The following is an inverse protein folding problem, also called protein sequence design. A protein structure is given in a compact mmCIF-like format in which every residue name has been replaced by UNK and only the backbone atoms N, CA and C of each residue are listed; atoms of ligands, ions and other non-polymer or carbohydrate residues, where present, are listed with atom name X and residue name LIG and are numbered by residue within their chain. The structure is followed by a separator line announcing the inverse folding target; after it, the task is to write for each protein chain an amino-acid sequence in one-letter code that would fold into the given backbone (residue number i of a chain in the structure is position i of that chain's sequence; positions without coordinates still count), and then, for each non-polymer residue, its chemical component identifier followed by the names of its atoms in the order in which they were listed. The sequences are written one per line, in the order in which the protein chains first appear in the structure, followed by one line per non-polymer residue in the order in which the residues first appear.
data_IF_310008641599
#
_entry.id   IF_310008641599
#
_cell.length_a   1.000
_cell.length_b   1.000
_cell.length_c   1.000
_cell.angle_alpha   90.00
_cell.angle_beta   90.00
_cell.angle_gamma   90.00
#
_symmetry.space_group_name_H-M   'P 1'
#
loop_
_entity.id
_entity.type
_entity.pdbx_description
1 polymer ?
#
# COMPACT_ATOMS: atom_id res chain seq x y z
N UNK A 1 -34.78 11.27 -25.70
CA UNK A 1 -34.26 11.39 -27.04
C UNK A 1 -32.88 11.97 -27.25
N UNK A 2 -31.90 10.65 -27.67
CA UNK A 2 -30.65 11.63 -28.30
C UNK A 2 -30.51 11.64 -29.06
N UNK A 3 -30.09 12.86 -29.37
CA UNK A 3 -29.79 13.24 -30.47
C UNK A 3 -28.93 12.53 -31.89
N UNK A 4 -29.26 12.00 -32.76
CA UNK A 4 -28.87 10.11 -33.10
C UNK A 4 -28.09 10.76 -34.63
N UNK A 5 -28.14 11.90 -35.07
CA UNK A 5 -27.77 12.49 -36.25
C UNK A 5 -25.74 12.27 -36.68
N UNK A 6 -25.30 12.17 -35.60
CA UNK A 6 -23.55 12.37 -35.70
C UNK A 6 -22.79 11.23 -35.77
N UNK A 7 -23.21 10.13 -34.63
CA UNK A 7 -22.61 8.88 -34.89
C UNK A 7 -23.62 7.77 -34.65
N UNK A 8 -23.19 6.50 -35.40
CA UNK A 8 -24.13 5.52 -35.17
C UNK A 8 -23.33 4.87 -34.11
N UNK A 9 -23.81 5.13 -32.49
CA UNK A 9 -23.34 4.29 -31.50
C UNK A 9 -24.77 3.29 -31.44
N UNK A 10 -23.48 2.00 -31.44
CA UNK A 10 -24.61 0.94 -31.33
C UNK A 10 -25.48 0.73 -30.06
N UNK A 11 -26.69 0.84 -30.20
CA UNK A 11 -27.92 1.11 -29.14
C UNK A 11 -28.21 -0.35 -28.30
N UNK A 12 -28.57 -0.88 -27.51
CA UNK A 12 -29.13 -2.06 -26.84
C UNK A 12 -30.09 -1.72 -26.23
N UNK A 13 -31.54 -2.23 -27.06
CA UNK A 13 -32.73 -1.99 -26.55
C UNK A 13 -32.58 -2.88 -24.70
N UNK A 14 -32.97 -2.16 -24.22
CA UNK A 14 -33.36 -3.40 -22.46
C UNK A 14 -34.93 -3.34 -22.46
N UNK A 15 -35.58 -2.29 -22.61
CA UNK A 15 -36.65 -2.25 -22.29
C UNK A 15 -37.56 -3.73 -22.37
N UNK A 16 -38.24 -4.36 -21.20
CA UNK A 16 -38.77 -5.46 -21.07
C UNK A 16 -37.86 -6.47 -20.50
N UNK A 17 -36.48 -6.09 -20.99
CA UNK A 17 -35.76 -7.45 -20.51
C UNK A 17 -34.89 -7.54 -19.25
N UNK A 18 -35.47 -6.39 -18.03
CA UNK A 18 -34.93 -6.37 -17.12
C UNK A 18 -36.16 -6.38 -16.03
N UNK A 19 -35.93 -6.36 -14.36
CA UNK A 19 -37.08 -6.31 -13.77
C UNK A 19 -36.94 -4.93 -13.15
N UNK A 20 -37.85 -3.73 -13.57
CA UNK A 20 -38.70 -2.63 -13.23
C UNK A 20 -38.44 -2.47 -11.60
N UNK A 21 -38.90 -3.56 -10.69
CA UNK A 21 -38.55 -3.26 -9.17
C UNK A 21 -37.18 -2.81 -8.54
N UNK A 22 -36.44 -3.82 -9.20
CA UNK A 22 -34.81 -3.62 -8.97
C UNK A 22 -34.89 -2.43 -9.60
N UNK A 23 -34.56 -2.22 -11.04
CA UNK A 23 -34.16 -0.91 -11.28
C UNK A 23 -35.42 0.85 -10.68
N UNK A 24 -36.50 0.47 -10.24
CA UNK A 24 -36.66 1.12 -9.07
C UNK A 24 -36.07 1.61 -7.97
N UNK A 25 -35.67 0.85 -7.11
CA UNK A 25 -34.67 0.33 -5.95
C UNK A 25 -33.35 0.72 -6.24
N UNK A 26 -32.60 0.92 -7.57
CA UNK A 26 -31.83 1.32 -7.94
C UNK A 26 -31.36 3.05 -7.69
N UNK A 27 -32.91 3.77 -8.91
CA UNK A 27 -32.58 4.65 -8.32
C UNK A 27 -33.58 5.36 -7.23
N UNK A 28 -33.69 5.00 -6.32
CA UNK A 28 -34.10 5.10 -5.09
C UNK A 28 -32.70 5.55 -4.44
N UNK A 29 -31.57 4.50 -4.89
CA UNK A 29 -30.46 3.99 -3.47
C UNK A 29 -29.40 5.45 -4.27
N UNK A 30 -29.33 5.52 -5.73
CA UNK A 30 -28.90 6.33 -6.77
C UNK A 30 -28.99 8.21 -6.01
N UNK A 31 -30.46 8.15 -6.13
CA UNK A 31 -30.76 9.95 -5.53
C UNK A 31 -30.65 9.90 -4.48
N UNK A 32 -30.07 9.02 -3.62
CA UNK A 32 -30.27 9.32 -2.14
C UNK A 32 -29.03 10.08 -1.76
N UNK A 33 -29.49 10.62 -0.71
CA UNK A 33 -28.63 12.43 -0.38
C UNK A 33 -27.90 11.47 0.94
N UNK A 34 -27.98 10.21 1.62
CA UNK A 34 -27.15 9.44 2.92
C UNK A 34 -25.81 9.25 2.46
N UNK A 35 -25.43 9.01 2.95
CA UNK A 35 -23.97 8.15 2.93
C UNK A 35 -23.90 7.16 2.80
N UNK A 36 -24.62 6.82 3.64
CA UNK A 36 -25.04 5.21 3.00
C UNK A 36 -26.65 5.12 2.90
N UNK A 37 -27.08 4.83 1.75
CA UNK A 37 -28.49 5.26 1.03
C UNK A 37 -29.51 3.90 1.77
N UNK A 38 -28.85 2.84 1.94
CA UNK A 38 -29.18 1.53 2.45
C UNK A 38 -29.28 1.79 4.00
N UNK A 39 -28.45 2.34 4.70
CA UNK A 39 -28.47 2.97 6.15
C UNK A 39 -29.15 2.61 7.39
N UNK A 40 -30.72 2.93 6.65
CA UNK A 40 -32.18 3.14 7.72
C UNK A 40 -32.23 1.55 7.29
N UNK A 41 -32.24 0.75 6.61
CA UNK A 41 -32.32 -0.75 6.51
C UNK A 41 -31.59 -1.46 7.65
N UNK A 42 -30.94 -0.85 7.80
CA UNK A 42 -29.31 -1.80 8.78
C UNK A 42 -30.27 -2.36 10.39
N UNK A 43 -31.14 -1.92 10.83
CA UNK A 43 -31.58 -1.83 12.32
C UNK A 43 -32.56 -3.12 12.09
N UNK A 44 -32.77 -2.92 10.89
CA UNK A 44 -34.00 -4.33 10.47
C UNK A 44 -32.98 -5.97 10.27
N UNK A 45 -31.78 -5.49 10.14
CA UNK A 45 -31.03 -7.16 10.23
C UNK A 45 -30.84 -7.71 11.73
N UNK A 46 -31.09 -9.43 11.64
CA UNK A 46 -31.23 -9.80 12.35
C UNK A 46 -29.63 -9.92 13.11
N UNK A 47 -29.09 -10.00 14.56
CA UNK A 47 -28.01 -9.99 15.46
C UNK A 47 -27.42 -11.09 14.85
N UNK A 48 -27.51 -12.26 14.25
CA UNK A 48 -26.79 -13.18 14.73
C UNK A 48 -26.34 -13.48 12.45
N UNK A 49 -27.77 -12.74 11.62
CA UNK A 49 -27.07 -12.31 10.02
C UNK A 49 -25.78 -11.47 9.79
N UNK A 50 -25.97 -10.95 10.80
CA UNK A 50 -24.69 -9.26 10.93
C UNK A 50 -23.90 -10.22 11.51
N UNK A 51 -23.69 -11.07 12.72
CA UNK A 51 -22.55 -11.57 13.30
C UNK A 51 -21.93 -12.68 12.10
N UNK A 52 -22.98 -13.79 11.64
CA UNK A 52 -22.12 -14.76 10.82
C UNK A 52 -21.57 -13.79 9.31
N UNK A 53 -22.41 -12.53 8.84
CA UNK A 53 -21.82 -12.45 7.74
C UNK A 53 -20.13 -11.62 8.12
N UNK A 54 -20.16 -10.88 9.49
CA UNK A 54 -19.06 -10.17 9.73
C UNK A 54 -17.51 -11.67 9.61
N UNK A 55 -18.15 -12.56 10.68
CA UNK A 55 -17.11 -13.41 10.52
C UNK A 55 -16.83 -14.28 8.99
N UNK A 56 -17.71 -14.48 8.11
CA UNK A 56 -17.29 -14.73 7.07
C UNK A 56 -16.20 -13.87 6.52
N UNK A 57 -16.49 -12.51 6.61
CA UNK A 57 -15.64 -11.50 5.50
C UNK A 57 -14.57 -11.63 6.28
N UNK A 58 -14.51 -11.63 7.49
CA UNK A 58 -13.47 -11.96 8.18
C UNK A 58 -12.51 -13.17 7.57
N UNK A 59 -12.71 -14.80 7.49
CA UNK A 59 -12.47 -15.73 7.03
C UNK A 59 -11.84 -15.25 5.80
N UNK A 60 -12.85 -14.52 4.90
CA UNK A 60 -12.30 -14.37 3.86
C UNK A 60 -11.35 -13.75 3.48
N UNK A 61 -11.17 -12.65 4.26
CA UNK A 61 -9.81 -11.84 4.28
C UNK A 61 -8.67 -12.13 4.67
N UNK A 62 -8.57 -13.41 5.81
CA UNK A 62 -7.38 -13.93 6.30
C UNK A 62 -7.61 -15.18 5.28
N UNK A 63 -8.00 -15.54 4.43
CA UNK A 63 -7.57 -16.33 3.57
C UNK A 63 -6.90 -16.14 2.16
N UNK A 64 -7.57 -15.01 2.01
CA UNK A 64 -7.05 -13.78 0.66
C UNK A 64 -5.65 -13.54 1.48
N UNK A 65 -5.31 -13.05 2.59
CA UNK A 65 -3.58 -12.95 3.09
C UNK A 65 -3.31 -13.80 3.20
N UNK A 66 -3.66 -15.26 3.35
CA UNK A 66 -2.50 -16.09 3.41
C UNK A 66 -2.03 -16.73 2.48
N UNK A 67 -2.86 -16.86 0.65
CA UNK A 67 -2.67 -17.15 -0.24
C UNK A 67 -1.49 -16.40 -1.08
N UNK A 68 -1.49 -14.70 -0.77
CA UNK A 68 -0.81 -14.01 -1.14
C UNK A 68 0.88 -14.18 -0.04
N UNK A 69 0.48 -14.29 1.29
CA UNK A 69 2.14 -15.07 1.73
C UNK A 69 2.25 -15.90 1.04
N UNK A 70 1.42 -17.03 0.74
CA UNK A 70 2.13 -18.79 0.06
C UNK A 70 2.83 -17.93 -0.49
N UNK A 71 2.40 -17.15 -1.73
CA UNK A 71 2.73 -17.14 -3.15
C UNK A 71 4.23 -16.05 -2.56
N UNK A 72 4.21 -15.14 -1.60
CA UNK A 72 5.46 -14.52 -1.66
C UNK A 72 6.59 -15.32 -1.03
N UNK A 73 6.15 -16.65 0.03
CA UNK A 73 7.33 -17.08 0.28
C UNK A 73 8.07 -18.21 -0.70
N UNK A 74 6.99 -18.21 -1.21
CA UNK A 74 7.66 -19.37 -2.72
C UNK A 74 8.59 -18.66 -3.95
N UNK A 75 8.38 -17.46 -3.82
CA UNK A 75 8.93 -16.52 -4.38
C UNK A 75 10.33 -16.30 -3.66
N UNK A 76 10.38 -16.14 -2.62
CA UNK A 76 11.74 -15.49 -1.63
C UNK A 76 12.38 -17.22 -0.64
N UNK A 77 12.17 -18.24 -1.36
CA UNK A 77 12.77 -19.00 -1.61
C UNK A 77 12.37 -19.89 0.34
N UNK A 78 11.14 -19.42 0.75
CA UNK A 78 10.39 -19.69 2.11
C UNK A 78 11.24 -18.83 2.94
N UNK A 79 11.69 -17.79 3.07
CA UNK A 79 12.20 -16.93 4.34
C UNK A 79 11.59 -16.08 4.80
N UNK A 80 10.80 -16.25 5.83
CA UNK A 80 9.41 -16.24 6.60
C UNK A 80 10.39 -14.50 7.59
N UNK A 81 11.26 -14.60 7.54
CA UNK A 81 11.86 -13.44 8.02
C UNK A 81 11.73 -12.08 7.55
N UNK A 82 12.57 -12.38 6.31
CA UNK A 82 12.46 -11.49 5.20
C UNK A 82 11.13 -10.87 4.34
N UNK A 83 10.39 -12.17 4.39
CA UNK A 83 8.99 -11.73 4.05
C UNK A 83 8.28 -10.67 5.38
N UNK A 84 8.65 -11.45 6.59
CA UNK A 84 7.82 -10.44 7.66
C UNK A 84 8.64 -8.96 7.57
N UNK A 85 9.64 -8.71 7.57
CA UNK A 85 10.31 -7.28 7.66
C UNK A 85 9.50 -6.99 6.11
N UNK A 86 9.52 -7.24 5.19
CA UNK A 86 9.00 -6.57 3.63
C UNK A 86 7.60 -6.13 4.27
N UNK A 87 6.81 -7.11 5.07
CA UNK A 87 4.86 -6.65 5.06
C UNK A 87 5.67 -5.94 6.83
N UNK A 88 6.37 -5.60 7.45
CA UNK A 88 6.36 -4.99 8.50
C UNK A 88 6.65 -3.37 7.94
N UNK A 89 8.07 -3.38 7.21
CA UNK A 89 8.43 -2.00 6.55
C UNK A 89 6.74 -1.31 5.48
N UNK A 90 6.27 -2.34 4.60
CA UNK A 90 5.45 -1.62 4.23
C UNK A 90 4.21 -1.08 5.01
N UNK A 91 4.02 -1.72 5.96
CA UNK A 91 2.71 -1.14 6.85
C UNK A 91 2.92 -0.17 7.64
N UNK A 92 4.33 0.32 7.67
CA UNK A 92 5.34 1.74 8.27
C UNK A 92 4.97 2.42 7.46
N UNK A 93 4.53 2.51 5.74
CA UNK A 93 4.60 3.54 4.49
C UNK A 93 3.55 3.89 5.38
N UNK A 94 2.22 3.16 5.74
CA UNK A 94 0.66 3.77 5.45
C UNK A 94 0.32 3.63 4.74
N UNK A 95 -0.99 4.33 4.12
CA UNK A 95 -1.48 4.17 2.66
C UNK A 95 -0.59 5.37 2.06
N UNK A 96 0.41 5.78 1.97
CA UNK A 96 0.58 6.91 0.80
C UNK A 96 2.26 6.33 0.82
N UNK A 97 3.18 6.11 1.78
CA UNK A 97 4.33 5.49 1.31
C UNK A 97 4.75 4.19 1.63
N UNK A 98 3.11 3.29 1.46
CA UNK A 98 3.92 1.41 1.66
C UNK A 98 4.38 0.96 0.70
N UNK A 99 4.26 1.27 -0.45
CA UNK A 99 5.02 0.38 -1.79
C UNK A 99 6.54 1.35 -1.72
N UNK A 100 6.69 2.61 -1.16
CA UNK A 100 8.13 2.96 -0.85
C UNK A 100 8.84 2.10 -0.22
N UNK A 101 8.54 1.90 1.07
CA UNK A 101 8.80 1.39 2.50
C UNK A 101 9.10 -0.52 1.90
N UNK A 102 7.38 -0.58 1.22
CA UNK A 102 8.25 -2.37 0.83
C UNK A 102 9.33 -2.63 -0.43
N UNK A 103 9.36 -1.52 -1.32
CA UNK A 103 10.69 -1.32 -2.29
C UNK A 103 11.77 -1.32 -1.60
N UNK A 104 12.42 -0.30 -0.18
CA UNK A 104 13.15 0.12 0.67
C UNK A 104 13.49 -1.44 1.20
N UNK A 105 12.54 -2.15 1.44
CA UNK A 105 12.99 -3.78 2.30
C UNK A 105 13.61 -4.74 1.17
N UNK A 106 12.88 -4.31 0.15
CA UNK A 106 13.53 -5.38 -0.89
C UNK A 106 15.16 -4.90 -1.58
N UNK A 107 15.36 -3.47 -1.48
CA UNK A 107 16.56 -2.76 -1.58
C UNK A 107 17.79 -3.37 -0.54
N UNK A 108 17.20 -3.10 0.72
CA UNK A 108 17.78 -3.20 1.69
C UNK A 108 17.44 -4.75 2.48
N UNK A 109 18.00 -5.52 2.07
CA UNK A 109 17.87 -7.29 2.95
C UNK A 109 17.96 -7.08 4.06
N UNK A 110 16.95 -7.67 4.95
CA UNK A 110 17.37 -8.03 6.64
C UNK A 110 18.48 -8.57 6.72
N UNK A 111 19.13 -9.37 6.34
CA UNK A 111 20.44 -10.01 6.67
C UNK A 111 21.32 -8.89 6.57
N UNK A 112 21.06 -7.93 6.03
CA UNK A 112 22.36 -7.17 5.62
C UNK A 112 22.29 -6.21 7.07
N UNK A 113 21.14 -5.41 7.35
CA UNK A 113 20.72 -4.66 8.59
C UNK A 113 20.87 -5.55 10.48
N UNK A 114 20.67 -7.08 9.98
CA UNK A 114 21.16 -8.14 11.34
C UNK A 114 22.59 -7.88 11.40
N UNK A 115 23.62 -7.81 10.37
CA UNK A 115 24.71 -7.66 10.94
C UNK A 115 25.22 -6.49 11.29
N UNK A 116 24.35 -5.59 11.54
CA UNK A 116 25.39 -4.22 11.82
C UNK A 116 24.56 -3.60 12.75
N UNK A 117 23.63 -4.38 13.67
CA UNK A 117 22.63 -4.01 14.77
C UNK A 117 23.36 -3.41 16.26
N UNK A 118 25.22 -3.51 16.36
CA UNK A 118 25.82 -3.60 17.20
C UNK A 118 26.18 -1.61 16.60
N UNK A 119 25.86 -0.91 15.89
CA UNK A 119 26.25 0.18 15.49
C UNK A 119 25.20 0.71 14.72
N UNK A 120 24.57 2.06 15.48
CA UNK A 120 23.42 2.35 15.07
C UNK A 120 23.33 3.20 13.53
N UNK A 121 24.63 4.17 13.74
CA UNK A 121 25.09 4.87 12.43
C UNK A 121 25.30 4.21 11.27
N UNK A 122 25.66 3.01 11.38
CA UNK A 122 25.45 1.79 10.38
C UNK A 122 24.02 1.42 9.61
N UNK A 123 23.20 1.16 10.33
CA UNK A 123 22.00 1.11 10.24
C UNK A 123 21.14 2.52 9.66
N UNK A 124 21.16 3.26 10.14
CA UNK A 124 20.60 4.21 9.99
C UNK A 124 21.58 5.00 8.71
N UNK A 125 22.85 4.66 7.94
CA UNK A 125 23.17 5.23 7.02
C UNK A 125 23.05 4.15 5.95
N UNK A 126 22.45 2.99 6.23
CA UNK A 126 21.91 2.48 5.04
C UNK A 126 20.21 2.49 5.21
N UNK A 127 19.59 2.70 5.69
CA UNK A 127 18.15 2.76 5.80
C UNK A 127 18.27 4.26 4.68
N UNK A 128 18.46 5.44 5.72
CA UNK A 128 19.06 6.84 4.59
C UNK A 128 19.19 6.52 3.40
N UNK A 129 20.67 6.39 3.47
CA UNK A 129 20.97 5.97 2.07
C UNK A 129 20.35 4.87 0.96
N UNK A 130 19.82 3.75 1.13
CA UNK A 130 18.97 3.55 0.52
C UNK A 130 18.04 3.93 0.11
N UNK A 131 17.26 4.62 1.24
CA UNK A 131 15.75 5.98 0.67
C UNK A 131 16.44 6.88 -0.25
N UNK A 132 17.43 7.36 -0.61
CA UNK A 132 17.82 8.18 -1.29
C UNK A 132 17.57 9.37 -0.54
N UNK A 133 17.84 9.95 0.49
CA UNK A 133 18.27 10.82 2.01
C UNK A 133 19.75 11.25 1.91
N UNK A 134 20.51 10.46 1.47
CA UNK A 134 22.03 10.91 1.47
C UNK A 134 22.43 11.72 0.28
N UNK A 135 21.41 11.92 -0.90
CA UNK A 135 21.90 12.33 -1.82
C UNK A 135 22.69 13.32 -1.81
N UNK A 136 21.62 14.37 -1.25
CA UNK A 136 22.10 15.68 -0.87
C UNK A 136 23.24 16.17 -0.51
N UNK A 137 23.82 17.09 -0.53
CA UNK A 137 25.13 17.61 0.55
C UNK A 137 24.15 18.74 1.46
N UNK A 138 25.04 17.80 2.63
CA UNK A 138 24.72 18.74 4.12
C UNK A 138 25.89 19.44 4.79
N UNK A 139 25.00 20.61 5.56
CA UNK A 139 26.07 21.34 6.32
C UNK A 139 26.25 20.85 7.87
N UNK A 140 25.36 20.22 8.37
CA UNK A 140 25.35 19.22 9.17
C UNK A 140 26.15 18.04 9.97
N UNK A 141 27.27 17.75 10.72
CA UNK A 141 28.01 17.03 10.75
C UNK A 141 27.36 15.84 10.76
N UNK A 142 26.12 15.30 11.26
CA UNK A 142 25.72 13.91 11.66
C UNK A 142 25.13 13.51 9.94
N UNK A 143 24.13 14.08 9.15
CA UNK A 143 23.95 13.61 8.17
C UNK A 143 25.49 13.27 7.31
N UNK A 144 26.22 14.18 7.16
CA UNK A 144 27.47 14.24 6.27
C UNK A 144 28.22 13.11 7.08
N UNK A 145 28.10 12.48 8.29
CA UNK A 145 28.98 11.02 8.99
C UNK A 145 28.08 9.94 7.83
N UNK A 146 26.45 10.05 8.02
CA UNK A 146 26.04 9.20 7.65
C UNK A 146 26.15 8.86 6.11
N UNK A 147 26.21 9.76 5.25
CA UNK A 147 26.71 10.34 3.96
C UNK A 147 27.68 9.50 3.69
N UNK A 148 28.93 9.68 4.47
CA UNK A 148 30.20 8.99 4.08
C UNK A 148 30.35 7.22 4.04
N UNK A 149 29.58 7.12 5.42
CA UNK A 149 29.24 5.55 5.89
C UNK A 149 28.64 4.97 5.05
N UNK A 150 27.16 5.41 4.46
CA UNK A 150 27.16 4.64 3.26
C UNK A 150 27.31 4.75 2.12
N UNK A 151 28.41 5.36 1.78
CA UNK A 151 29.64 5.15 0.92
C UNK A 151 30.01 3.70 1.02
N UNK A 152 30.47 3.74 1.80
CA UNK A 152 31.75 2.39 2.14
C UNK A 152 30.67 1.47 2.62
N UNK A 153 29.89 1.27 3.20
CA UNK A 153 28.85 0.21 3.47
C UNK A 153 27.77 0.06 1.69
N UNK A 154 27.26 0.80 0.67
CA UNK A 154 26.84 0.79 -0.67
C UNK A 154 28.09 0.24 -1.28
N UNK A 155 29.32 0.52 -1.48
CA UNK A 155 30.26 -0.76 -1.99
C UNK A 155 30.42 -1.82 -1.48
N UNK A 156 30.56 -2.21 -0.01
CA UNK A 156 30.86 -3.35 0.63
C UNK A 156 29.17 -4.60 0.37
N UNK A 157 28.43 -4.15 0.21
CA UNK A 157 26.99 -5.46 0.06
C UNK A 157 26.41 -4.68 -1.35
N UNK A 158 26.51 -4.13 -2.54
CA UNK A 158 26.26 -3.51 -3.43
C UNK A 158 24.34 -2.95 -2.99
N UNK A 159 24.62 -2.12 -2.14
CA UNK A 159 23.41 -1.72 -1.89
C UNK A 159 22.63 -0.78 -3.08
N UNK A 160 21.28 -0.87 -3.42
CA UNK A 160 21.01 0.33 -4.17
C UNK A 160 20.11 1.00 -3.82
N UNK A 161 20.14 2.36 -4.67
CA UNK A 161 19.59 3.74 -3.80
C UNK A 161 18.18 3.78 -4.58
N UNK A 162 17.37 4.29 -3.87
CA UNK A 162 15.66 4.76 -4.50
C UNK A 162 15.83 5.51 -4.82
N UNK A 163 15.13 6.45 -6.03
CA UNK A 163 14.99 7.82 -6.12
C UNK A 163 14.16 8.64 -5.41
N UNK A 164 14.48 9.35 -4.62
CA UNK A 164 13.93 10.33 -3.75
C UNK A 164 12.50 10.74 -4.47
N UNK A 165 12.15 10.69 -5.33
CA UNK A 165 10.53 10.98 -5.90
C UNK A 165 9.50 10.14 -5.81
N UNK A 166 10.54 8.58 -5.50
CA UNK A 166 9.61 8.15 -4.93
C UNK A 166 8.43 7.87 -3.18
N UNK A 167 9.03 8.56 -2.77
CA UNK A 167 8.60 9.33 -1.52
C UNK A 167 7.33 10.07 -1.77
N UNK A 168 6.22 10.37 -1.03
CA UNK A 168 5.12 11.32 -1.59
C UNK A 168 5.12 12.02 -0.07
N UNK A 169 4.54 12.84 -0.41
CA UNK A 169 4.74 14.26 0.19
C UNK A 169 5.65 14.29 1.39
N UNK A 170 6.92 14.38 1.10
CA UNK A 170 7.80 14.36 1.88
C UNK A 170 7.68 16.12 2.20
N UNK A 171 7.13 16.48 2.95
CA UNK A 171 7.42 18.02 3.45
C UNK A 171 9.05 18.39 4.00
N UNK A 172 9.62 18.67 3.44
CA UNK A 172 11.42 19.16 3.34
C UNK A 172 10.78 20.73 3.96
N UNK A 173 10.78 20.72 5.76
CA UNK A 173 10.81 21.79 5.58
C UNK A 173 11.91 22.74 5.78
N UNK A 174 12.35 23.64 4.94
CA UNK A 174 14.28 24.20 4.97
C UNK A 174 14.39 24.68 6.41
N UNK A 175 15.73 24.31 6.91
CA UNK A 175 16.10 24.77 7.92
C UNK A 175 15.63 26.24 8.01
N UNK A 176 14.81 26.61 9.17
CA UNK A 176 14.80 28.13 10.05
C UNK A 176 15.99 28.51 10.17
#
# INVERSE_FOLDING_TARGET
ECDTDLLKIPTLEIKGKFDQSLFHNYKIFVNSKSWIPCGEYIGGVQGFALVSWFDRMLVESLEKECKTLDFELRKNNSDWEQIFYQRLMRYFGLKVNNDSFEYLSKILPLKVLLKHLDNDVYVESMVFGCSGFLVFDFYDEYPSLLKREFHVLKSKFGLKVMPVANWKFLRLRPPN
#
